data_IF_909278724271
#
_entry.id   IF_909278724271
#
_cell.length_a   1.000
_cell.length_b   1.000
_cell.length_c   1.000
_cell.angle_alpha   90.00
_cell.angle_beta   90.00
_cell.angle_gamma   90.00
#
_symmetry.space_group_name_H-M   'P 1'
#
loop_
_entity.id
_entity.type
_entity.pdbx_description
1 polymer ?
#
# COMPACT_ATOMS: atom_id res chain seq x y z
N UNK A 1 10.88 -0.12 -11.04
CA UNK A 1 10.00 -0.18 -8.89
C UNK A 1 9.46 1.13 -8.43
N UNK A 2 7.99 0.76 -8.17
CA UNK A 2 6.72 1.32 -8.20
C UNK A 2 6.61 1.35 -6.40
N UNK A 3 6.10 2.38 -5.85
CA UNK A 3 6.62 2.10 -4.36
C UNK A 3 4.76 2.65 -3.96
N UNK A 4 4.00 1.82 -3.51
CA UNK A 4 2.61 1.34 -3.34
C UNK A 4 2.93 2.37 -1.37
N UNK A 5 2.08 3.60 -1.30
CA UNK A 5 1.63 4.19 -0.21
C UNK A 5 0.56 3.87 0.63
N UNK A 6 0.09 3.30 1.29
CA UNK A 6 -1.06 3.04 2.22
C UNK A 6 -1.30 4.01 3.86
N UNK A 7 -1.70 4.57 3.60
CA UNK A 7 -1.52 5.46 5.07
C UNK A 7 -3.19 5.85 6.15
N UNK A 8 -3.33 6.89 6.61
CA UNK A 8 -4.65 6.82 7.17
C UNK A 8 -4.78 7.97 7.04
N UNK A 9 -6.57 8.69 7.42
CA UNK A 9 -7.18 10.05 6.31
C UNK A 9 -7.12 10.77 7.66
N UNK A 10 -6.13 10.92 8.96
CA UNK A 10 -5.89 12.05 9.82
C UNK A 10 -4.74 12.73 9.22
N UNK A 11 -4.52 13.68 10.69
CA UNK A 11 -3.02 14.07 10.00
C UNK A 11 -1.77 13.72 10.14
N UNK A 12 -1.75 12.90 10.84
CA UNK A 12 -0.40 11.97 10.85
C UNK A 12 -0.71 10.71 9.77
N UNK A 13 -1.41 10.48 9.03
CA UNK A 13 -1.47 9.64 7.82
C UNK A 13 -0.74 10.28 6.48
N UNK A 14 -1.72 11.69 6.78
CA UNK A 14 -1.78 12.56 5.55
C UNK A 14 0.02 12.40 5.68
N UNK A 15 0.41 13.50 7.04
CA UNK A 15 1.70 13.97 7.09
C UNK A 15 2.97 13.06 6.76
N UNK A 16 2.74 11.41 7.17
CA UNK A 16 3.63 10.91 6.76
C UNK A 16 3.73 10.53 5.41
N UNK A 17 3.01 10.42 4.54
CA UNK A 17 2.76 10.74 2.89
C UNK A 17 3.46 11.92 2.40
N UNK A 18 3.34 12.99 2.96
CA UNK A 18 3.69 14.40 2.78
C UNK A 18 5.30 14.20 2.69
N UNK A 19 5.29 13.02 3.99
CA UNK A 19 6.85 13.36 4.20
C UNK A 19 8.05 12.07 2.83
N UNK A 20 7.42 11.27 3.02
CA UNK A 20 7.15 10.19 1.58
C UNK A 20 7.12 10.68 0.26
N UNK A 21 6.89 11.60 -0.07
CA UNK A 21 6.44 12.55 -1.80
C UNK A 21 7.77 13.19 -1.84
N UNK A 22 8.44 13.93 -0.24
CA UNK A 22 9.41 14.69 -0.55
C UNK A 22 10.84 13.72 -1.18
N UNK A 23 10.96 12.63 -0.75
CA UNK A 23 12.20 11.76 -0.66
C UNK A 23 12.26 10.73 -1.52
N UNK A 24 11.02 10.61 -1.71
CA UNK A 24 10.67 8.98 -2.71
C UNK A 24 10.39 9.48 -3.64
N UNK A 25 10.56 8.94 -5.23
CA UNK A 25 10.36 9.38 -6.69
C UNK A 25 9.01 7.89 -7.12
N UNK A 26 8.56 7.65 -7.75
CA UNK A 26 7.34 7.01 -8.13
C UNK A 26 6.55 6.09 -7.43
N UNK A 27 5.77 7.10 -6.04
CA UNK A 27 5.04 6.42 -5.61
C UNK A 27 3.89 7.09 -5.40
N UNK A 28 2.61 5.70 -5.54
CA UNK A 28 1.54 5.78 -5.47
C UNK A 28 0.51 6.07 -4.13
N UNK A 29 0.18 6.85 -3.82
CA UNK A 29 -0.50 7.20 -2.56
C UNK A 29 -2.03 6.49 -2.38
N UNK A 30 -2.46 5.96 -0.91
CA UNK A 30 -3.96 5.62 -0.98
C UNK A 30 -4.22 5.74 0.23
N UNK A 31 -5.46 6.18 0.78
CA UNK A 31 -5.77 6.36 2.51
C UNK A 31 -7.02 5.45 2.95
N UNK A 32 -7.05 4.83 3.59
CA UNK A 32 -7.91 4.35 4.20
C UNK A 32 -8.27 4.56 6.02
N UNK A 33 -9.64 4.51 5.74
CA UNK A 33 -10.03 4.38 7.41
C UNK A 33 -9.69 3.43 7.75
N UNK A 34 -10.29 3.24 9.10
CA UNK A 34 -10.29 1.55 9.60
C UNK A 34 -11.30 0.28 9.01
N UNK A 35 -11.35 -0.53 9.23
CA UNK A 35 -11.86 -2.15 8.74
C UNK A 35 -11.94 -2.45 7.64
N UNK A 36 -12.86 -2.00 6.64
CA UNK A 36 -13.50 -2.61 5.49
C UNK A 36 -12.07 -1.83 4.28
N UNK A 37 -12.08 -0.79 4.96
CA UNK A 37 -11.47 -0.04 3.97
C UNK A 37 -9.74 -0.08 3.82
N UNK A 38 -9.07 -0.73 4.62
CA UNK A 38 -7.90 -1.31 4.76
C UNK A 38 -8.09 -1.96 3.53
N UNK A 39 -9.09 -3.72 3.36
CA UNK A 39 -9.00 -4.72 2.77
C UNK A 39 -9.24 -4.25 1.12
N UNK A 40 -10.23 -3.50 1.05
CA UNK A 40 -10.33 -3.00 -0.08
C UNK A 40 -9.44 -1.74 -1.15
N UNK A 41 -8.61 -0.87 -0.15
CA UNK A 41 -7.53 -0.57 -0.67
C UNK A 41 -6.46 -1.36 -0.72
N UNK A 42 -6.08 -2.34 -0.26
CA UNK A 42 -4.95 -3.30 -0.37
C UNK A 42 -5.08 -4.28 -1.56
N UNK A 43 -6.35 -4.48 -1.19
CA UNK A 43 -6.23 -5.54 -2.69
C UNK A 43 -6.39 -4.93 -3.93
N UNK A 44 -6.88 -3.92 -3.81
CA UNK A 44 -6.62 -3.09 -5.26
C UNK A 44 -4.83 -2.58 -5.88
N UNK A 45 -4.21 -2.29 -4.39
CA UNK A 45 -2.54 -2.33 -4.25
C UNK A 45 -2.34 -3.90 -5.31
N UNK A 46 -2.46 -4.32 -4.89
CA UNK A 46 -2.17 -6.21 -5.55
C UNK A 46 -2.50 -6.36 -7.00
N UNK A 47 -3.44 -5.95 -7.44
CA UNK A 47 -4.49 -5.10 -8.29
C UNK A 47 -3.46 -4.59 -9.33
N UNK A 48 -2.68 -3.89 -8.63
CA UNK A 48 -2.10 -2.66 -9.68
C UNK A 48 -0.53 -3.50 -9.47
N UNK A 49 -0.27 -4.41 -8.65
CA UNK A 49 1.01 -4.92 -8.63
C UNK A 49 1.03 -5.85 -9.81
N UNK A 50 -0.11 -6.98 -10.21
CA UNK A 50 -0.13 -7.49 -11.03
C UNK A 50 -0.30 -7.38 -12.43
N UNK A 51 -1.14 -6.49 -12.55
CA UNK A 51 -0.92 -5.80 -13.99
C UNK A 51 0.15 -4.84 -14.68
N UNK A 52 1.33 -4.96 -13.51
CA UNK A 52 2.54 -4.39 -13.43
C UNK A 52 3.27 -5.27 -13.87
N UNK A 53 3.54 -6.56 -13.18
CA UNK A 53 3.95 -7.80 -13.51
C UNK A 53 4.02 -8.65 -14.96
N UNK A 54 2.62 -8.70 -15.42
CA UNK A 54 2.08 -8.71 -16.64
C UNK A 54 2.65 -8.56 -17.70
N UNK A 55 2.64 -6.75 -17.19
CA UNK A 55 3.56 -5.60 -18.51
C UNK A 55 4.96 -6.09 -18.57
N UNK A 56 5.87 -6.34 -17.27
CA UNK A 56 7.08 -6.27 -16.96
C UNK A 56 7.10 -7.27 -15.96
N UNK A 57 7.78 -8.58 -16.35
CA UNK A 57 8.60 -9.79 -14.93
C UNK A 57 9.30 -9.16 -14.21
N UNK A 58 9.95 -8.76 -14.50
CA UNK A 58 11.45 -7.32 -13.83
C UNK A 58 10.71 -6.64 -13.07
N UNK A 59 9.30 -6.12 -12.93
CA UNK A 59 8.94 -5.07 -12.22
C UNK A 59 9.58 -5.50 -10.94
N UNK A 60 9.60 -3.96 -9.90
CA UNK A 60 9.84 -4.56 -8.29
C UNK A 60 8.48 -3.90 -7.82
N UNK A 61 7.95 -3.99 -6.50
CA UNK A 61 7.14 -3.09 -6.09
C UNK A 61 7.22 -3.50 -4.70
N UNK A 62 6.89 -2.30 -4.10
CA UNK A 62 6.88 -2.02 -2.71
C UNK A 62 5.95 -1.79 -1.92
N UNK A 63 5.35 -1.91 -0.95
CA UNK A 63 4.04 -2.05 -0.43
C UNK A 63 4.42 -1.44 0.72
N UNK A 64 4.01 -0.11 1.41
CA UNK A 64 4.56 0.86 2.68
C UNK A 64 3.42 0.84 3.29
N UNK A 65 3.33 1.09 4.69
CA UNK A 65 1.85 1.13 5.41
C UNK A 65 2.17 2.04 6.41
N UNK A 66 1.76 3.28 7.09
CA UNK A 66 1.85 3.85 7.84
C UNK A 66 0.75 4.73 8.51
N UNK A 67 0.79 4.39 9.96
CA UNK A 67 -0.12 5.15 10.55
C UNK A 67 -1.63 4.16 10.98
N UNK A 68 -1.32 2.79 9.70
CA UNK A 68 -2.19 1.61 9.86
C UNK A 68 -1.98 1.07 11.13
N UNK A 69 -2.73 -0.51 11.78
CA UNK A 69 -2.18 -1.42 12.10
C UNK A 69 -3.12 -2.36 11.35
N UNK A 70 -2.51 -3.89 10.78
CA UNK A 70 -3.43 -5.11 10.55
C UNK A 70 -3.61 -5.82 11.66
N UNK A 71 -4.91 -6.42 11.56
CA UNK A 71 -4.95 -7.69 11.84
C UNK A 71 -4.47 -9.23 11.59
N UNK A 72 -4.15 -9.63 12.57
CA UNK A 72 -3.09 -11.09 11.94
C UNK A 72 -3.35 -11.55 11.24
N UNK A 73 -4.93 -11.88 10.34
CA UNK A 73 -5.72 -12.59 9.70
C UNK A 73 -5.65 -11.66 8.79
N UNK A 74 -5.56 -10.34 8.44
CA UNK A 74 -5.10 -9.29 7.20
C UNK A 74 -3.11 -9.81 6.88
N UNK A 75 -2.72 -9.88 7.41
CA UNK A 75 -1.36 -10.08 7.76
C UNK A 75 -1.42 -11.47 6.80
N UNK A 76 -1.98 -12.76 6.88
CA UNK A 76 -1.46 -13.57 6.80
C UNK A 76 -2.23 -14.02 5.11
N UNK A 77 -3.23 -13.16 4.89
CA UNK A 77 -4.49 -13.00 3.83
C UNK A 77 -3.19 -12.25 2.79
N UNK A 78 -2.51 -11.22 3.08
CA UNK A 78 -1.33 -10.51 2.32
C UNK A 78 -0.32 -10.88 1.84
N UNK A 79 0.34 -11.66 2.96
CA UNK A 79 1.84 -12.58 2.77
C UNK A 79 1.67 -13.26 1.71
N UNK A 80 0.85 -14.05 1.05
CA UNK A 80 0.44 -14.91 -0.09
C UNK A 80 0.84 -16.53 0.55
N UNK A 81 0.93 -16.81 1.84
CA UNK A 81 0.70 -17.36 2.28
C UNK A 81 -0.34 -18.68 2.56
N UNK A 82 -0.64 -19.19 1.89
CA UNK A 82 -2.16 -20.31 1.96
C UNK A 82 -1.69 -21.93 0.86
#
# INVERSE_FOLDING_TARGET
MTIYHLSHTDLDGYGAQFVAAHYLTGVEFFNANYGKEINEKFELILERIDERLAADADEKSLVLITDLNLLPAQCEKFSGEL
#
